data_IF_270959666207
#
_entry.id   IF_270959666207
#
_cell.length_a   1.000
_cell.length_b   1.000
_cell.length_c   1.000
_cell.angle_alpha   90.00
_cell.angle_beta   90.00
_cell.angle_gamma   90.00
#
_symmetry.space_group_name_H-M   'P 1'
#
loop_
_entity.id
_entity.type
_entity.pdbx_description
1 polymer ?
#
# COMPACT_ATOMS: atom_id res chain seq x y z
N UNK A 1 20.53 -21.62 -5.24
CA UNK A 1 19.99 -21.14 -6.51
C UNK A 1 18.48 -20.74 -5.93
N UNK A 2 17.31 -22.33 -5.85
CA UNK A 2 16.54 -22.13 -5.82
C UNK A 2 16.13 -21.84 -4.54
N UNK A 3 16.37 -22.42 -3.53
CA UNK A 3 16.44 -22.14 -2.00
C UNK A 3 16.71 -21.05 -1.97
N UNK A 4 17.69 -20.24 -2.32
CA UNK A 4 18.16 -18.63 -2.04
C UNK A 4 17.31 -17.97 -2.66
N UNK A 5 16.66 -18.28 -4.16
CA UNK A 5 15.82 -17.29 -4.16
C UNK A 5 14.16 -17.38 -3.52
N UNK A 6 14.15 -18.76 -3.35
CA UNK A 6 12.98 -18.71 -1.97
C UNK A 6 13.02 -17.81 -0.51
N UNK A 7 14.12 -18.13 -0.03
CA UNK A 7 14.43 -17.38 1.28
C UNK A 7 14.61 -15.84 0.91
N UNK A 8 15.03 -15.34 -0.37
CA UNK A 8 15.22 -13.94 -0.46
C UNK A 8 13.59 -13.38 -0.58
N UNK A 9 12.99 -14.03 -1.62
CA UNK A 9 11.22 -13.68 -2.02
C UNK A 9 10.70 -13.46 -1.01
N UNK A 10 11.00 -14.30 0.37
CA UNK A 10 9.85 -14.42 1.61
C UNK A 10 10.55 -13.33 2.36
N UNK A 11 11.85 -13.18 2.46
CA UNK A 11 12.15 -12.24 3.39
C UNK A 11 12.08 -10.83 3.05
N UNK A 12 11.84 -10.93 1.68
CA UNK A 12 11.89 -9.29 0.97
C UNK A 12 10.31 -9.13 1.26
N UNK A 13 9.58 -9.73 0.98
CA UNK A 13 8.18 -9.55 1.08
C UNK A 13 8.11 -9.29 2.61
N UNK A 14 8.01 -9.74 3.02
CA UNK A 14 8.02 -9.64 4.65
C UNK A 14 8.72 -8.55 5.24
N UNK A 15 9.89 -8.14 4.49
CA UNK A 15 10.64 -6.57 5.01
C UNK A 15 10.03 -5.52 4.48
N UNK A 16 9.13 -5.48 3.37
CA UNK A 16 8.61 -4.46 2.57
C UNK A 16 7.00 -4.33 3.75
N UNK A 17 6.54 -5.06 3.88
CA UNK A 17 5.34 -5.27 4.90
C UNK A 17 5.96 -4.21 5.84
N UNK A 18 6.88 -4.52 6.34
CA UNK A 18 7.54 -3.85 7.92
C UNK A 18 8.21 -2.55 7.47
N UNK A 19 8.54 -1.76 6.34
CA UNK A 19 8.71 -0.80 6.01
C UNK A 19 7.20 -0.13 5.49
N UNK A 20 6.24 -0.67 5.49
CA UNK A 20 4.85 -0.21 5.10
C UNK A 20 4.40 0.14 6.51
N UNK A 21 4.12 -0.82 7.70
CA UNK A 21 4.20 -0.75 9.05
C UNK A 21 5.02 0.28 9.66
N UNK A 22 5.85 0.71 9.39
CA UNK A 22 6.46 1.86 9.77
C UNK A 22 5.57 3.20 9.59
N UNK A 23 5.14 3.38 8.13
CA UNK A 23 3.95 4.64 8.37
C UNK A 23 2.77 4.74 9.29
N UNK A 24 2.24 3.58 9.87
CA UNK A 24 1.47 3.70 11.32
C UNK A 24 1.94 4.87 12.33
N UNK A 25 3.03 5.25 11.99
CA UNK A 25 3.47 6.50 13.18
C UNK A 25 3.10 8.04 12.18
N UNK A 26 3.03 8.61 13.30
CA UNK A 26 3.16 10.04 12.91
C UNK A 26 3.79 10.99 13.39
N UNK A 27 4.30 11.89 12.54
CA UNK A 27 4.26 12.05 11.30
C UNK A 27 4.86 10.37 10.57
N UNK A 28 4.06 9.94 9.65
CA UNK A 28 4.72 8.84 8.52
C UNK A 28 6.30 9.34 8.14
N UNK A 29 7.24 8.31 8.02
CA UNK A 29 8.34 8.24 7.54
C UNK A 29 8.36 8.62 5.83
N UNK A 30 7.44 7.95 5.24
CA UNK A 30 7.30 7.69 3.76
C UNK A 30 6.10 7.77 3.29
N UNK A 31 6.09 8.67 2.22
CA UNK A 31 4.75 9.16 1.04
C UNK A 31 4.73 8.00 0.17
N UNK A 32 3.75 7.13 -0.37
CA UNK A 32 3.19 6.58 -0.95
C UNK A 32 4.21 6.98 -2.48
N UNK A 33 4.19 8.03 -3.22
CA UNK A 33 4.70 7.97 -4.43
C UNK A 33 6.43 7.67 -4.14
N UNK A 34 6.74 8.18 -2.78
CA UNK A 34 8.21 7.47 -2.76
C UNK A 34 8.19 5.89 -3.31
N UNK A 35 7.14 5.04 -2.29
CA UNK A 35 7.11 4.00 -2.13
C UNK A 35 6.84 3.00 -3.57
N UNK A 36 5.84 4.01 -5.09
CA UNK A 36 6.09 3.54 -6.32
C UNK A 36 7.93 3.37 -6.84
N UNK A 37 8.70 4.59 -6.40
CA UNK A 37 9.72 4.38 -6.74
C UNK A 37 10.61 2.81 -6.44
N UNK A 38 10.07 2.20 -5.61
CA UNK A 38 10.58 1.08 -5.18
C UNK A 38 10.00 -0.11 -5.54
N UNK A 39 8.56 0.16 -6.04
CA UNK A 39 7.69 -0.95 -6.93
C UNK A 39 8.85 -1.79 -7.80
N UNK A 40 9.19 -1.07 -8.81
CA UNK A 40 9.76 -2.01 -9.82
C UNK A 40 11.02 -2.68 -8.93
N UNK A 41 11.60 -2.60 -7.88
CA UNK A 41 12.41 -3.85 -6.91
C UNK A 41 11.73 -4.80 -6.86
N UNK A 42 10.48 -4.65 -6.13
CA UNK A 42 9.65 -6.00 -5.37
C UNK A 42 8.94 -6.36 -6.84
N UNK A 43 8.76 -5.90 -8.17
CA UNK A 43 7.90 -6.85 -9.22
C UNK A 43 9.32 -7.84 -9.65
N UNK A 44 10.01 -6.59 -10.01
CA UNK A 44 11.28 -7.67 -11.03
C UNK A 44 12.48 -8.57 -10.22
N UNK A 45 12.79 -8.29 -9.00
CA UNK A 45 13.59 -8.71 -8.02
C UNK A 45 13.43 -9.24 -6.75
N UNK A 46 12.03 -9.51 -6.07
CA UNK A 46 12.59 -9.37 -4.88
C UNK A 46 13.19 -10.97 -4.29
N UNK A 47 13.30 -11.43 -5.51
CA UNK A 47 13.64 -13.34 -5.21
C UNK A 47 15.63 -12.88 -5.21
N UNK A 48 16.02 -11.63 -5.22
CA UNK A 48 17.55 -11.19 -4.93
C UNK A 48 17.79 -10.84 -3.77
N UNK A 49 19.58 -11.38 -3.47
CA UNK A 49 19.55 -11.04 -2.63
C UNK A 49 19.97 -9.44 -2.26
N UNK A 50 20.42 -8.79 -4.02
CA UNK A 50 20.43 -7.79 -3.52
C UNK A 50 19.07 -6.47 -3.62
N UNK A 51 17.80 -7.29 -3.62
CA UNK A 51 16.62 -6.75 -2.91
C UNK A 51 16.69 -6.86 -1.77
N UNK A 52 16.86 -8.07 -0.99
CA UNK A 52 16.58 -7.88 0.25
C UNK A 52 17.54 -7.09 1.03
N UNK A 53 18.88 -7.28 0.69
CA UNK A 53 19.61 -6.25 0.99
C UNK A 53 19.20 -4.61 1.08
N UNK A 54 18.21 -4.55 0.36
CA UNK A 54 17.94 -2.95 -0.05
C UNK A 54 17.06 -2.65 0.75
N UNK A 55 16.24 -3.27 0.80
CA UNK A 55 14.77 -3.37 1.68
C UNK A 55 14.83 -3.69 2.92
N UNK A 56 16.07 -4.45 3.14
CA UNK A 56 16.89 -4.05 4.82
C UNK A 56 17.15 -2.57 5.29
N UNK A 57 18.39 -2.52 4.30
CA UNK A 57 18.55 -0.44 4.23
C UNK A 57 17.46 0.37 4.89
N UNK A 58 16.44 0.30 3.81
CA UNK A 58 15.14 0.77 3.83
C UNK A 58 14.60 0.82 4.88
N UNK A 59 14.66 0.02 5.22
CA UNK A 59 13.76 -0.52 6.94
C UNK A 59 14.53 0.16 8.24
N UNK A 60 16.48 -0.04 8.08
CA UNK A 60 16.63 0.84 9.18
C UNK A 60 17.32 2.03 9.09
N UNK A 61 16.68 2.71 7.46
CA UNK A 61 16.27 4.54 7.02
C UNK A 61 14.73 4.56 8.18
N UNK A 62 14.32 3.83 7.27
CA UNK A 62 12.87 4.57 7.90
C UNK A 62 12.51 4.62 9.52
N UNK A 63 13.44 3.71 9.88
CA UNK A 63 13.17 3.40 11.64
C UNK A 63 14.02 4.69 12.02
N UNK A 64 15.22 5.30 11.51
CA UNK A 64 15.86 5.69 12.09
C UNK A 64 15.11 7.22 11.55
N UNK A 65 14.61 7.27 10.71
CA UNK A 65 13.42 8.73 10.44
C UNK A 65 12.73 8.85 12.23
N UNK A 66 11.77 7.57 12.11
CA UNK A 66 10.78 7.63 13.01
C UNK A 66 11.25 8.36 14.08
N UNK A 67 12.96 7.45 14.70
CA UNK A 67 13.10 8.13 15.65
C UNK A 67 13.69 9.53 15.80
N UNK A 68 14.21 9.98 14.68
CA UNK A 68 14.04 11.50 14.78
C UNK A 68 12.81 12.43 14.34
N UNK A 69 12.01 11.75 13.85
CA UNK A 69 10.88 12.56 13.79
C UNK A 69 10.80 12.79 12.72
N UNK A 70 11.69 12.73 11.41
CA UNK A 70 11.55 12.89 9.86
C UNK A 70 10.39 12.38 9.11
N UNK A 71 9.20 13.16 8.68
CA UNK A 71 8.34 13.05 7.90
C UNK A 71 8.62 12.42 6.29
N UNK A 72 7.58 11.83 5.98
CA UNK A 72 7.93 11.29 4.67
C UNK A 72 7.12 13.09 4.19
N UNK A 73 6.03 13.62 4.97
CA UNK A 73 5.88 14.75 4.05
C UNK A 73 5.52 15.64 4.97
N UNK A 74 6.40 17.02 4.76
CA UNK A 74 6.62 18.11 6.06
C UNK A 74 5.78 17.91 6.92
N UNK A 75 4.54 18.48 6.15
CA UNK A 75 3.31 19.25 7.12
C UNK A 75 2.17 18.21 7.19
N UNK A 76 2.37 16.78 7.41
CA UNK A 76 1.29 16.20 8.24
C UNK A 76 -0.05 16.48 8.76
N UNK A 77 -1.11 17.01 7.81
CA UNK A 77 -2.28 17.35 8.54
C UNK A 77 -3.73 16.22 8.40
N UNK A 78 -3.14 15.22 7.56
CA UNK A 78 -4.48 14.82 7.06
C UNK A 78 -4.15 13.85 6.38
N UNK A 79 -4.30 12.59 7.00
CA UNK A 79 -4.06 11.09 6.52
C UNK A 79 -4.90 10.40 5.19
N UNK A 80 -4.39 9.58 4.22
CA UNK A 80 -5.20 9.05 3.65
C UNK A 80 -4.74 7.57 3.20
N UNK A 81 -5.50 6.64 2.41
CA UNK A 81 -4.92 5.58 1.87
C UNK A 81 -5.41 6.21 0.12
N UNK A 82 -4.68 5.22 -0.90
CA UNK A 82 -5.06 5.50 -2.19
C UNK A 82 -5.21 4.19 -2.05
N UNK A 83 -5.95 4.26 -3.28
CA UNK A 83 -7.13 2.92 -3.65
C UNK A 83 -6.68 2.97 -5.55
N UNK A 84 -6.11 1.84 -5.88
CA UNK A 84 -5.48 1.38 -7.16
C UNK A 84 -4.57 1.80 -8.01
N UNK A 85 -3.79 1.27 -8.60
CA UNK A 85 -2.91 1.78 -9.28
C UNK A 85 -2.59 3.09 -9.62
N UNK A 86 -1.87 4.62 -9.42
CA UNK A 86 -2.28 5.72 -10.22
C UNK A 86 -1.75 5.62 -11.55
N UNK A 87 -2.65 7.08 -11.73
CA UNK A 87 -1.83 7.36 -13.53
C UNK A 87 -0.56 7.40 -13.78
N UNK A 88 0.51 6.79 -14.09
CA UNK A 88 1.89 6.51 -13.78
C UNK A 88 2.59 8.01 -14.79
N UNK A 89 1.79 8.48 -15.23
CA UNK A 89 2.04 9.95 -15.92
C UNK A 89 2.04 10.94 -14.95
N UNK A 90 0.84 10.87 -14.71
CA UNK A 90 0.50 11.31 -13.22
C UNK A 90 0.89 11.46 -11.84
N UNK A 91 1.82 11.23 -11.67
CA UNK A 91 2.70 11.29 -9.87
C UNK A 91 2.62 12.16 -9.17
N UNK A 92 2.78 13.28 -10.02
CA UNK A 92 2.28 14.70 -9.43
C UNK A 92 0.78 14.88 -8.37
N UNK A 93 -0.29 14.62 -8.62
CA UNK A 93 -1.21 14.08 -7.87
C UNK A 93 -0.94 13.74 -6.47
N UNK A 94 -0.11 13.37 -6.34
CA UNK A 94 0.02 13.15 -4.89
C UNK A 94 1.20 14.24 -4.28
N UNK A 95 1.96 15.09 -5.27
CA UNK A 95 2.38 16.46 -4.52
C UNK A 95 1.46 17.35 -4.44
N UNK A 96 0.31 16.98 -5.37
CA UNK A 96 -0.62 18.53 -4.92
C UNK A 96 -1.25 18.04 -3.98
N UNK A 97 -1.45 16.85 -3.21
CA UNK A 97 -2.27 16.95 -2.37
C UNK A 97 -0.90 17.02 -0.87
N UNK A 98 0.06 16.96 -1.18
CA UNK A 98 1.26 17.19 0.67
C UNK A 98 0.97 18.86 0.20
N UNK A 99 0.13 19.90 -0.63
CA UNK A 99 -0.02 21.44 -0.53
C UNK A 99 -0.68 21.48 0.33
N UNK A 100 -1.76 20.53 0.73
CA UNK A 100 -2.74 20.53 2.02
C UNK A 100 -2.07 19.72 3.11
N UNK A 101 -0.80 19.50 3.26
CA UNK A 101 -0.55 18.93 4.34
C UNK A 101 -1.02 17.32 4.03
N UNK A 102 -1.54 17.43 3.33
CA UNK A 102 -2.50 15.75 2.82
C UNK A 102 -1.11 14.99 2.68
N UNK A 103 -1.05 13.17 3.16
CA UNK A 103 -0.07 12.46 3.09
C UNK A 103 -0.94 11.23 2.61
N UNK A 104 -0.54 10.60 1.48
CA UNK A 104 -1.21 9.10 0.97
C UNK A 104 -0.33 8.44 1.76
N UNK A 105 -0.60 7.34 2.39
CA UNK A 105 0.58 6.42 3.75
C UNK A 105 0.41 4.98 2.94
N UNK A 106 -0.32 4.96 1.54
CA UNK A 106 -0.04 3.80 0.93
C UNK A 106 -1.57 3.09 0.67
N UNK A 107 -1.15 1.91 -0.29
CA UNK A 107 -2.57 1.47 -0.62
C UNK A 107 -2.24 0.10 -0.52
N UNK A 108 -3.34 -0.70 -1.17
CA UNK A 108 -3.64 -2.28 -0.93
C UNK A 108 -3.04 -2.33 -2.29
N UNK A 109 -2.59 -1.31 -3.77
CA UNK A 109 -1.64 -1.75 -3.89
C UNK A 109 -0.10 -2.06 -4.04
N UNK A 110 -0.06 -0.97 -3.50
CA UNK A 110 1.49 -1.00 -3.16
C UNK A 110 2.02 -1.53 -1.79
N UNK A 111 0.87 -1.94 -0.65
CA UNK A 111 1.67 -2.90 -0.03
C UNK A 111 1.47 -4.34 -0.34
N UNK A 112 0.63 -4.58 -0.78
CA UNK A 112 -0.06 -6.06 -1.08
C UNK A 112 0.87 -7.13 -2.25
N UNK A 113 0.84 -6.22 -3.51
CA UNK A 113 1.12 -6.87 -4.60
C UNK A 113 3.04 -7.07 -4.22
N UNK A 114 3.63 -6.25 -3.06
CA UNK A 114 4.59 -6.21 -2.83
C UNK A 114 5.29 -6.79 -1.20
N UNK A 115 4.35 -6.70 -0.62
CA UNK A 115 4.50 -8.01 0.77
C UNK A 115 3.57 -8.86 1.19
N UNK A 116 4.47 -9.44 2.08
CA UNK A 116 3.87 -10.20 2.56
C UNK A 116 3.09 -9.79 4.11
N UNK A 117 1.39 -10.48 4.06
CA UNK A 117 0.69 -9.56 5.21
C UNK A 117 -0.06 -10.49 6.08
N UNK A 118 -0.16 -10.85 7.15
CA UNK A 118 -1.02 -11.41 7.89
C UNK A 118 -2.24 -10.52 8.40
N UNK A 119 -3.46 -11.31 7.45
CA UNK A 119 -4.67 -10.92 7.55
C UNK A 119 -5.25 -11.54 8.54
N UNK A 120 -5.88 -10.85 9.86
CA UNK A 120 -6.55 -11.53 10.72
C UNK A 120 -7.95 -11.04 11.51
N UNK A 121 -8.74 -11.35 11.67
CA UNK A 121 -9.90 -10.90 12.81
C UNK A 121 -9.36 -10.66 14.51
N UNK A 122 -9.55 -9.79 14.93
CA UNK A 122 -9.35 -9.41 16.88
C UNK A 122 -11.00 -10.05 17.10
N UNK A 123 -10.66 -9.78 18.83
CA UNK A 123 -11.46 -11.05 19.46
C UNK A 123 -12.97 -10.27 19.51
N UNK A 124 -13.16 -9.09 18.56
CA UNK A 124 -14.34 -8.23 18.29
C UNK A 124 -15.00 -8.88 17.05
N UNK A 125 -14.45 -9.65 16.31
CA UNK A 125 -14.10 -9.71 14.60
C UNK A 125 -14.08 -8.90 13.61
N UNK A 126 -13.28 -7.69 14.36
CA UNK A 126 -12.35 -6.64 13.02
C UNK A 126 -11.30 -6.68 12.49
N UNK A 127 -11.47 -7.01 11.44
CA UNK A 127 -10.52 -7.10 10.42
C UNK A 127 -9.39 -6.14 10.68
N UNK A 128 -8.10 -6.87 10.41
CA UNK A 128 -6.68 -5.90 10.84
C UNK A 128 -5.47 -6.79 9.62
N UNK A 129 -4.98 -6.06 9.52
CA UNK A 129 -3.34 -6.52 9.12
C UNK A 129 -2.33 -6.06 9.38
N UNK A 130 -1.22 -6.62 9.24
CA UNK A 130 0.19 -6.49 9.89
C UNK A 130 1.23 -7.81 9.11
N UNK A 131 2.25 -6.73 8.92
CA UNK A 131 3.60 -7.71 8.55
C UNK A 131 3.68 -9.16 8.68
N UNK A 132 3.75 -9.95 7.85
CA UNK A 132 3.71 -11.20 8.16
C UNK A 132 5.19 -11.91 8.26
N UNK A 133 5.65 -12.69 9.83
CA UNK A 133 6.58 -13.13 10.29
C UNK A 133 6.87 -14.50 9.10
N UNK A 134 8.42 -14.66 8.60
CA UNK A 134 9.19 -15.58 7.98
C UNK A 134 8.88 -16.77 9.01
N UNK A 135 8.38 -18.41 9.06
CA UNK A 135 8.91 -18.87 9.32
C UNK A 135 10.17 -19.10 10.19
N UNK A 136 10.48 -19.36 11.42
CA UNK A 136 12.02 -19.60 11.78
C UNK A 136 12.78 -20.79 11.43
N UNK A 137 11.97 -21.61 10.80
CA UNK A 137 12.34 -23.09 10.53
C UNK A 137 12.72 -22.84 9.11
N UNK A 138 12.33 -21.52 8.31
CA UNK A 138 12.63 -21.49 6.82
C UNK A 138 13.57 -21.80 6.47
N UNK A 139 14.71 -22.32 6.61
CA UNK A 139 16.33 -22.48 6.21
C UNK A 139 16.17 -23.80 6.30
N UNK A 140 15.52 -24.61 7.13
CA UNK A 140 15.50 -25.80 7.50
C UNK A 140 14.75 -26.58 6.35
N UNK A 141 13.70 -25.82 6.06
CA UNK A 141 12.49 -26.10 5.01
C UNK A 141 12.71 -26.21 3.46
N UNK A 142 13.57 -25.27 3.20
CA UNK A 142 13.94 -24.85 1.75
C UNK A 142 15.44 -25.98 1.36
N UNK A 143 15.44 -26.60 2.18
CA UNK A 143 16.79 -27.56 2.20
C UNK A 143 16.55 -28.35 0.99
N UNK A 144 15.49 -29.12 0.33
CA UNK A 144 15.25 -29.64 -0.89
C UNK A 144 14.18 -28.63 -1.78
N UNK A 145 14.29 -29.09 -2.82
CA UNK A 145 13.33 -28.72 -3.86
C UNK A 145 12.38 -28.67 -4.00
N UNK A 146 11.58 -29.87 -3.21
CA UNK A 146 9.93 -29.78 -2.68
C UNK A 146 9.62 -28.90 -1.45
N UNK A 147 10.49 -29.33 -0.27
CA UNK A 147 10.43 -28.33 0.63
C UNK A 147 10.46 -26.77 0.42
N UNK A 148 11.18 -26.43 -0.39
CA UNK A 148 11.31 -24.86 -1.19
C UNK A 148 10.12 -24.71 -1.52
N UNK A 149 9.61 -25.44 -2.49
CA UNK A 149 8.90 -25.20 -3.35
C UNK A 149 7.01 -24.76 -2.65
N UNK A 150 7.23 -25.64 -1.37
CA UNK A 150 5.97 -25.75 -0.51
C UNK A 150 5.91 -24.27 0.18
N UNK A 151 7.35 -23.73 0.46
CA UNK A 151 7.47 -22.92 1.55
C UNK A 151 6.84 -21.75 0.86
N UNK A 152 7.38 -21.50 -0.61
CA UNK A 152 7.15 -20.36 -1.81
C UNK A 152 5.22 -20.64 -1.90
N UNK A 153 4.98 -21.82 -2.00
CA UNK A 153 3.29 -21.82 -2.44
C UNK A 153 2.42 -21.47 -0.84
N UNK A 154 3.08 -22.11 0.38
CA UNK A 154 2.29 -21.73 1.48
C UNK A 154 2.46 -20.05 1.98
N UNK A 155 3.24 -19.18 1.67
CA UNK A 155 3.58 -17.87 1.47
C UNK A 155 2.78 -17.56 0.60
N UNK A 156 2.35 -17.70 -0.53
CA UNK A 156 2.03 -16.36 -1.23
C UNK A 156 0.30 -16.81 -1.02
N UNK A 157 -0.07 -17.84 -0.43
CA UNK A 157 -1.53 -18.88 -0.31
C UNK A 157 -1.87 -17.74 1.38
N UNK A 158 -0.51 -18.07 1.95
CA UNK A 158 -0.97 -17.46 3.52
C UNK A 158 -0.97 -15.81 3.34
N UNK A 159 0.09 -15.58 2.87
CA UNK A 159 0.34 -13.53 3.34
C UNK A 159 0.32 -12.99 1.91
N UNK A 160 0.12 -13.83 0.91
CA UNK A 160 -0.01 -12.99 -0.63
C UNK A 160 -1.16 -12.41 -0.54
N UNK A 161 -2.02 -11.49 -0.03
CA UNK A 161 -3.14 -10.91 0.15
C UNK A 161 -3.32 -10.36 -0.99
N UNK A 162 -2.75 -9.84 -2.07
CA UNK A 162 -3.21 -9.55 -3.28
C UNK A 162 -3.86 -10.58 -3.96
N UNK A 163 -3.17 -12.01 -3.77
CA UNK A 163 -4.28 -13.18 -4.38
C UNK A 163 -5.38 -12.83 -4.08
N UNK A 164 -5.65 -13.25 -2.62
CA UNK A 164 -6.94 -13.35 -2.07
C UNK A 164 -7.98 -11.92 -2.47
N UNK A 165 -7.65 -10.66 -2.58
CA UNK A 165 -7.92 -9.29 -3.20
C UNK A 165 -8.56 -9.57 -4.97
N UNK A 166 -8.05 -10.76 -5.50
CA UNK A 166 -8.38 -10.34 -6.72
C UNK A 166 -9.03 -11.58 -6.87
N UNK A 167 -9.08 -13.18 -6.48
CA UNK A 167 -9.77 -13.51 -6.00
C UNK A 167 -11.77 -13.64 -5.68
N UNK A 168 -11.57 -12.86 -4.80
CA UNK A 168 -12.92 -12.31 -3.96
C UNK A 168 -12.88 -11.15 -3.82
N UNK A 169 -12.85 -10.18 -5.35
CA UNK A 169 -12.78 -8.90 -4.87
C UNK A 169 -13.90 -7.97 -4.35
N UNK A 170 -14.99 -7.86 -4.19
CA UNK A 170 -16.29 -7.38 -3.52
C UNK A 170 -15.96 -8.06 -1.91
N UNK A 171 -15.77 -8.90 -1.65
CA UNK A 171 -15.33 -9.19 -0.16
C UNK A 171 -14.58 -9.05 0.30
N UNK A 172 -13.25 -9.31 0.14
CA UNK A 172 -12.32 -8.93 0.51
C UNK A 172 -11.54 -7.25 0.73
N UNK A 173 -11.73 -6.91 -0.01
CA UNK A 173 -11.42 -5.73 -0.80
C UNK A 173 -12.19 -5.01 0.27
N UNK A 174 -13.57 -5.22 0.68
CA UNK A 174 -14.48 -4.57 1.15
C UNK A 174 -14.01 -4.67 2.74
N UNK A 175 -13.58 -5.29 3.24
CA UNK A 175 -12.68 -5.52 4.07
C UNK A 175 -11.02 -5.03 4.39
N UNK A 176 -10.38 -5.09 3.71
CA UNK A 176 -9.07 -4.91 3.24
C UNK A 176 -8.31 -3.07 3.34
N UNK A 177 -9.35 -2.56 2.31
CA UNK A 177 -8.88 -1.12 2.34
C UNK A 177 -9.65 -0.44 3.78
N UNK A 178 -10.77 -0.48 4.26
CA UNK A 178 -10.80 0.06 5.63
C UNK A 178 -9.74 -0.69 7.04
N UNK A 179 -9.41 -1.62 6.81
CA UNK A 179 -8.40 -2.34 8.02
C UNK A 179 -6.99 -1.28 7.56
N UNK A 180 -6.71 -1.52 6.59
CA UNK A 180 -5.26 -0.80 6.42
C UNK A 180 -5.78 1.15 6.94
N UNK A 181 -7.37 1.67 6.08
CA UNK A 181 -7.77 3.28 6.76
C UNK A 181 -7.06 3.07 8.52
N UNK A 182 -8.24 2.03 9.03
CA UNK A 182 -7.80 1.97 10.29
C UNK A 182 -6.56 2.02 11.07
N UNK A 183 -5.76 0.93 10.61
CA UNK A 183 -4.87 0.57 11.10
C UNK A 183 -3.59 1.76 11.23
N UNK A 184 -3.47 2.06 10.11
CA UNK A 184 -2.60 3.23 9.75
C UNK A 184 -3.18 4.83 10.14
N UNK A 185 -4.21 4.75 11.08
CA UNK A 185 -4.74 5.98 11.49
C UNK A 185 -5.32 7.30 10.34
N UNK A 186 -5.62 6.56 9.16
CA UNK A 186 -6.44 7.58 8.11
C UNK A 186 -7.63 8.41 8.89
N UNK A 187 -8.06 9.10 7.90
CA UNK A 187 -9.05 10.17 7.94
C UNK A 187 -9.70 10.15 6.91
N UNK A 188 -9.44 9.69 5.78
CA UNK A 188 -10.05 9.55 4.45
C UNK A 188 -9.30 8.31 2.98
N UNK A 189 -10.17 8.54 2.07
CA UNK A 189 -9.31 7.33 0.77
C UNK A 189 -9.65 8.14 0.04
N UNK A 190 -8.53 8.13 -1.09
CA UNK A 190 -8.56 9.01 -2.53
C UNK A 190 -8.44 7.48 -3.21
N UNK A 191 -9.52 7.36 -3.89
CA UNK A 191 -9.60 6.35 -5.03
C UNK A 191 -9.70 7.07 -6.71
N UNK A 192 -8.59 5.96 -7.10
CA UNK A 192 -8.78 5.73 -8.64
C UNK A 192 -9.47 5.21 -9.26
N UNK A 193 -10.64 5.05 -10.07
CA UNK A 193 -11.51 4.64 -10.90
C UNK A 193 -10.76 4.23 -11.81
N UNK A 194 -9.94 3.49 -11.77
CA UNK A 194 -8.70 3.09 -12.96
C UNK A 194 -9.83 2.36 -14.20
N UNK A 195 -9.57 2.99 -15.63
CA UNK A 195 -9.76 2.31 -16.53
C UNK A 195 -9.12 1.08 -17.50
N UNK A 196 -7.70 0.93 -16.51
CA UNK A 196 -6.44 0.59 -17.28
C UNK A 196 -6.78 -1.00 -16.64
N UNK A 197 -7.03 -1.17 -15.64
CA UNK A 197 -7.17 -2.44 -15.08
C UNK A 197 -8.36 -3.02 -14.18
N UNK A 198 -8.96 -3.89 -14.97
CA UNK A 198 -10.48 -4.33 -15.17
C UNK A 198 -10.58 -5.35 -13.41
N UNK A 199 -9.29 -6.05 -13.63
CA UNK A 199 -8.93 -6.77 -12.28
C UNK A 199 -9.18 -5.64 -10.90
N UNK A 200 -8.59 -4.63 -11.01
CA UNK A 200 -8.89 -3.81 -9.94
C UNK A 200 -9.94 -3.34 -9.92
N UNK A 201 -10.59 -2.61 -10.81
CA UNK A 201 -11.59 -1.44 -10.76
C UNK A 201 -12.75 -2.38 -10.39
N UNK A 202 -13.10 -4.06 -10.34
CA UNK A 202 -13.67 -4.89 -10.44
C UNK A 202 -14.09 -4.71 -8.25
N UNK A 203 -14.87 -4.14 -8.00
CA UNK A 203 -14.98 -4.32 -6.26
C UNK A 203 -14.82 -2.82 -5.97
N UNK A 204 -14.36 -1.98 -6.56
CA UNK A 204 -13.83 -0.54 -6.20
C UNK A 204 -15.23 0.38 -5.25
N UNK A 205 -16.50 0.10 -5.66
CA UNK A 205 -17.32 1.06 -5.63
C UNK A 205 -17.91 0.40 -3.95
N UNK A 206 -17.99 -1.06 -4.12
CA UNK A 206 -18.26 -1.48 -2.96
C UNK A 206 -17.16 -1.76 -1.79
N UNK A 207 -15.70 -0.85 -1.91
CA UNK A 207 -14.76 -0.98 -1.07
C UNK A 207 -15.02 0.43 -1.02
N UNK A 208 -15.79 1.52 -1.74
CA UNK A 208 -15.58 3.23 -1.51
C UNK A 208 -16.89 3.06 -0.57
N UNK A 209 -18.27 2.32 -0.78
CA UNK A 209 -19.38 1.63 0.27
C UNK A 209 -18.84 1.46 1.60
N UNK A 210 -17.67 0.41 1.72
CA UNK A 210 -17.74 -0.07 3.25
C UNK A 210 -16.85 1.22 3.88
N UNK A 211 -16.11 1.65 3.13
CA UNK A 211 -14.74 3.15 3.84
C UNK A 211 -16.06 4.06 3.95
N UNK A 212 -17.37 4.83 3.47
CA UNK A 212 -18.06 5.30 4.25
C UNK A 212 -18.91 5.04 5.32
N UNK A 213 -19.24 3.73 5.25
CA UNK A 213 -20.08 3.33 6.04
C UNK A 213 -18.92 2.98 7.28
N UNK A 214 -17.64 2.70 7.34
CA UNK A 214 -16.88 3.22 8.85
C UNK A 214 -16.64 5.04 8.84
N UNK A 215 -17.23 5.29 8.48
CA UNK A 215 -17.21 7.12 8.58
C UNK A 215 -15.77 7.76 7.96
N UNK A 216 -14.71 7.15 7.03
CA UNK A 216 -14.22 7.70 6.63
C UNK A 216 -14.94 8.38 5.21
N UNK A 217 -13.56 9.90 4.90
CA UNK A 217 -14.22 10.71 3.75
C UNK A 217 -13.75 10.16 2.76
N UNK A 218 -13.93 10.23 1.24
CA UNK A 218 -13.72 9.17 0.60
C UNK A 218 -13.79 10.34 -0.35
N UNK A 219 -13.14 10.27 -1.55
CA UNK A 219 -12.53 11.27 -2.72
C UNK A 219 -12.55 10.16 -3.70
N UNK A 220 -13.40 10.29 -4.71
CA UNK A 220 -12.77 9.59 -6.20
C UNK A 220 -12.22 10.53 -7.11
N UNK A 221 -11.79 9.89 -8.52
CA UNK A 221 -10.81 10.56 -9.20
C UNK A 221 -11.54 9.63 -10.27
N UNK A 222 -11.51 9.88 -12.04
CA UNK A 222 -11.09 8.70 -13.12
C UNK A 222 -10.39 8.66 -13.85
N UNK A 223 -9.64 7.93 -13.97
CA UNK A 223 -8.38 8.18 -15.41
C UNK A 223 -8.02 6.53 -15.73
N UNK A 224 -6.47 6.35 -15.94
CA UNK A 224 -6.07 5.43 -16.81
C UNK A 224 -4.71 5.30 -16.17
N UNK A 225 -3.91 4.00 -15.98
CA UNK A 225 -2.62 3.83 -14.98
C UNK A 225 -1.83 4.42 -16.48
N UNK A 226 -1.77 4.03 -17.73
CA UNK A 226 -0.86 4.45 -18.77
C UNK A 226 -1.82 5.43 -20.07
N UNK A 227 -2.51 5.62 -19.86
CA UNK A 227 -3.74 6.49 -20.98
C UNK A 227 -4.05 7.87 -20.40
N UNK A 228 -2.70 8.43 -21.03
CA UNK A 228 -3.05 10.41 -20.84
C UNK A 228 -4.47 10.83 -20.98
N UNK A 229 -4.80 10.12 -21.88
CA UNK A 229 -5.97 11.19 -23.13
C UNK A 229 -7.05 10.02 -21.93
N UNK A 230 -7.58 9.74 -21.01
CA UNK A 230 -8.19 9.19 -20.19
C UNK A 230 -8.05 9.77 -18.90
N UNK A 231 -7.64 10.83 -18.79
CA UNK A 231 -7.29 11.62 -17.16
C UNK A 231 -7.71 13.20 -17.41
N UNK A 232 -8.54 13.66 -16.98
CA UNK A 232 -8.98 15.17 -17.23
C UNK A 232 -8.12 15.21 -15.65
N UNK A 233 -6.97 16.05 -15.83
CA UNK A 233 -6.51 16.91 -14.89
C UNK A 233 -6.78 17.96 -14.51
N UNK A 234 -7.27 19.05 -14.62
CA UNK A 234 -7.82 20.11 -14.28
C UNK A 234 -9.16 19.90 -13.44
N UNK A 235 -9.84 18.96 -14.17
CA UNK A 235 -11.36 18.46 -13.71
C UNK A 235 -10.90 17.45 -12.01
N UNK A 236 -9.89 16.64 -12.37
CA UNK A 236 -9.68 16.31 -10.68
C UNK A 236 -8.95 17.18 -9.77
N UNK A 237 -7.62 17.57 -10.08
CA UNK A 237 -7.46 18.90 -9.15
C UNK A 237 -8.67 19.82 -8.86
N UNK A 238 -9.83 20.53 -9.37
CA UNK A 238 -10.48 21.14 -8.58
C UNK A 238 -11.35 20.34 -7.63
N UNK A 239 -11.91 19.14 -8.30
CA UNK A 239 -12.08 17.94 -7.08
C UNK A 239 -11.40 17.67 -6.02
N UNK A 240 -10.60 17.46 -6.08
CA UNK A 240 -9.31 17.63 -4.60
C UNK A 240 -9.37 18.76 -4.14
N UNK A 241 -9.17 20.33 -4.23
CA UNK A 241 -9.40 21.26 -3.94
C UNK A 241 -10.60 21.20 -2.75
N UNK A 242 -11.82 21.14 -3.70
CA UNK A 242 -13.21 21.23 -3.05
C UNK A 242 -13.38 20.02 -2.08
N UNK A 243 -12.96 18.89 -2.13
CA UNK A 243 -12.78 17.85 -1.21
C UNK A 243 -12.40 18.34 0.24
N UNK A 244 -10.51 18.97 0.29
CA UNK A 244 -9.94 18.92 0.89
C UNK A 244 -10.31 20.40 1.84
N UNK A 245 -10.93 21.28 1.18
CA UNK A 245 -11.57 22.66 1.77
C UNK A 245 -13.02 22.31 2.71
N UNK A 246 -13.97 21.04 1.98
CA UNK A 246 -14.97 20.31 2.61
C UNK A 246 -14.21 19.94 3.98
N UNK A 247 -12.96 19.33 4.07
CA UNK A 247 -12.28 18.62 5.45
C UNK A 247 -11.27 19.58 5.90
N UNK A 248 -11.92 21.32 6.07
CA UNK A 248 -11.50 22.15 6.62
C UNK A 248 -9.33 22.49 6.09
N UNK A 249 -9.29 21.86 5.07
CA UNK A 249 -7.72 22.25 5.06
C UNK A 249 -7.77 23.45 3.57
N UNK A 250 -6.84 23.95 4.03
CA UNK A 250 -6.24 24.71 3.18
C UNK A 250 -4.92 24.82 3.02
N UNK A 251 -4.89 25.06 1.56
CA UNK A 251 -3.80 25.30 1.14
C UNK A 251 -2.24 26.09 1.37
N UNK A 252 -1.19 25.29 1.90
CA UNK A 252 0.10 25.27 2.65
C UNK A 252 0.69 26.45 2.00
N UNK A 253 1.04 26.69 0.76
CA UNK A 253 1.51 27.07 -0.61
C UNK A 253 0.79 26.96 -1.67
N UNK A 254 0.83 28.06 -2.47
CA UNK A 254 0.88 28.36 -3.67
C UNK A 254 0.60 27.47 -4.85
#
# INVERSE_FOLDING_TARGET
KLADAVYNEIMSTSKWAKCCELNKNIPAPMDEKSMYAFYVIHVLRRHTKEALEFFNTLYDELKDRVEKGIAGVEFERYRMIHNSQPPWYALHIFRYLEKFGVVCVGSQYDFMLSGGWDYYYDEDGVPHVRAAEPPPELKDQIKTRDGALRALASWYLDYGLQARSFRFPMIERRNIDPSIARDWNCQGAIMHLNRGCEGWAVGQLEVRKALVEEGFSVLTYEGNVADPREFDEPRTFARIDAFLEAQGLKRLVD
#
